data_IF_336502736283
#
_entry.id   IF_336502736283
#
_cell.length_a   1.000
_cell.length_b   1.000
_cell.length_c   1.000
_cell.angle_alpha   90.00
_cell.angle_beta   90.00
_cell.angle_gamma   90.00
#
_symmetry.space_group_name_H-M   'P 1'
#
loop_
_entity.id
_entity.type
_entity.pdbx_description
1 polymer ?
#
# COMPACT_ATOMS: atom_id res chain seq x y z
N UNK A 1 -1.79 -5.32 24.34
CA UNK A 1 -1.44 -5.12 22.88
C UNK A 1 -1.78 -3.25 22.33
N UNK A 2 -0.96 -2.62 22.02
CA UNK A 2 -0.89 -1.41 21.94
C UNK A 2 -1.82 -0.86 20.59
N UNK A 3 -2.91 -0.44 20.17
CA UNK A 3 -3.86 -0.84 19.26
C UNK A 3 -2.75 1.08 18.73
N UNK A 4 -2.88 1.66 19.27
CA UNK A 4 -2.22 3.13 18.86
C UNK A 4 -1.19 3.08 18.24
N UNK A 5 -0.15 2.29 18.90
CA UNK A 5 0.92 1.66 18.09
C UNK A 5 1.00 0.66 16.68
N UNK A 6 0.37 0.17 16.90
CA UNK A 6 0.05 -1.04 15.45
C UNK A 6 -0.92 -0.26 14.39
N UNK A 7 -1.72 0.94 15.13
CA UNK A 7 -2.28 1.87 13.82
C UNK A 7 -1.47 2.78 12.89
N UNK A 8 -0.78 3.40 14.04
CA UNK A 8 0.53 4.27 13.34
C UNK A 8 1.84 3.57 12.61
N UNK A 9 1.90 2.30 13.13
CA UNK A 9 2.81 1.21 12.20
C UNK A 9 2.36 0.89 10.76
N UNK A 10 0.98 0.57 11.14
CA UNK A 10 0.00 0.21 9.53
C UNK A 10 0.48 1.58 8.56
N UNK A 11 0.11 2.85 9.53
CA UNK A 11 -0.03 4.39 8.64
C UNK A 11 1.35 4.64 7.90
N UNK A 12 2.60 4.64 8.30
CA UNK A 12 4.00 4.63 8.53
C UNK A 12 4.03 3.10 6.97
N UNK A 13 3.91 2.16 7.33
CA UNK A 13 4.18 1.19 6.13
C UNK A 13 3.57 1.73 4.81
N UNK A 14 2.10 2.35 4.96
CA UNK A 14 1.97 2.31 4.17
C UNK A 14 1.74 4.23 3.10
N UNK A 15 2.58 4.46 3.92
CA UNK A 15 3.27 5.56 3.63
C UNK A 15 4.32 5.41 2.62
N UNK A 16 5.41 4.52 3.21
CA UNK A 16 6.63 3.70 2.71
C UNK A 16 5.86 3.16 1.10
N UNK A 17 4.97 2.15 1.31
CA UNK A 17 4.31 1.61 -0.19
C UNK A 17 4.16 3.37 -1.06
N UNK A 18 3.35 3.78 -0.87
CA UNK A 18 3.02 5.25 -1.78
C UNK A 18 4.19 5.76 -2.06
N UNK A 19 5.49 5.87 -1.25
CA UNK A 19 6.85 6.17 -1.66
C UNK A 19 7.31 5.93 -2.49
N UNK A 20 7.18 4.51 -2.61
CA UNK A 20 7.60 3.39 -3.20
C UNK A 20 6.81 3.48 -4.49
N UNK A 21 5.61 4.08 -5.16
CA UNK A 21 4.96 3.19 -5.66
C UNK A 21 5.45 4.71 -6.84
N UNK A 22 5.36 5.82 -6.18
CA UNK A 22 5.40 7.10 -6.69
C UNK A 22 6.85 7.17 -7.35
N UNK A 23 8.04 6.34 -6.66
CA UNK A 23 9.12 6.55 -7.25
C UNK A 23 9.48 5.55 -8.70
N UNK A 24 9.03 4.19 -8.33
CA UNK A 24 8.44 3.67 -9.31
C UNK A 24 7.90 3.88 -10.93
N UNK A 25 6.98 5.36 -9.94
CA UNK A 25 6.47 5.60 -11.63
C UNK A 25 6.93 6.79 -12.49
N UNK A 26 7.52 7.21 -11.81
CA UNK A 26 8.76 8.34 -12.13
C UNK A 26 9.80 7.58 -12.82
N UNK A 27 10.44 6.63 -12.09
CA UNK A 27 11.36 6.01 -13.00
C UNK A 27 11.03 5.39 -14.05
N UNK A 28 9.96 4.96 -14.40
CA UNK A 28 9.09 3.95 -15.35
C UNK A 28 8.59 5.04 -16.58
N UNK A 29 7.95 6.56 -16.16
CA UNK A 29 7.91 7.47 -17.22
C UNK A 29 9.65 8.16 -17.51
N UNK A 30 10.50 7.89 -16.75
CA UNK A 30 11.68 8.86 -17.69
C UNK A 30 12.34 7.87 -18.11
N UNK A 31 12.26 6.28 -18.11
CA UNK A 31 12.89 5.13 -19.05
C UNK A 31 12.18 4.88 -20.38
N UNK A 32 10.36 5.73 -20.22
CA UNK A 32 9.88 5.70 -21.00
C UNK A 32 9.88 6.93 -22.01
N UNK A 33 10.65 8.18 -21.94
CA UNK A 33 10.71 9.24 -22.77
C UNK A 33 12.50 8.97 -23.32
N UNK A 34 13.12 8.33 -22.68
CA UNK A 34 14.66 8.50 -22.69
C UNK A 34 14.75 7.98 -24.31
N UNK A 35 15.44 8.61 -24.98
CA UNK A 35 16.49 8.76 -26.15
C UNK A 35 16.80 6.52 -26.72
N UNK A 36 17.50 6.19 -25.22
CA UNK A 36 18.14 4.64 -25.26
C UNK A 36 16.68 4.25 -25.69
N UNK A 37 15.35 4.09 -24.79
CA UNK A 37 14.29 3.10 -24.79
C UNK A 37 13.24 3.86 -25.99
N UNK A 38 13.89 4.79 -27.02
CA UNK A 38 13.32 5.52 -28.48
C UNK A 38 13.30 4.02 -29.15
N UNK A 39 11.84 3.34 -29.80
CA UNK A 39 12.25 2.13 -31.20
C UNK A 39 12.58 2.86 -32.31
N UNK A 40 13.70 1.79 -31.99
CA UNK A 40 14.38 1.92 -33.12
C UNK A 40 13.94 0.73 -34.79
N UNK A 41 12.84 -0.12 -34.55
CA UNK A 41 12.01 -0.41 -35.11
C UNK A 41 10.58 -0.94 -34.88
N UNK A 42 9.86 -1.20 -35.55
CA UNK A 42 8.00 -1.21 -35.70
C UNK A 42 8.29 -2.42 -34.25
N UNK A 43 9.40 -3.39 -33.18
CA UNK A 43 9.02 -4.70 -32.92
C UNK A 43 9.93 -3.86 -31.64
N UNK A 44 10.36 -2.56 -31.43
CA UNK A 44 10.39 -2.37 -29.84
C UNK A 44 9.21 -2.00 -29.28
N UNK A 45 8.96 -2.19 -28.29
CA UNK A 45 7.91 -2.13 -26.98
C UNK A 45 8.12 -1.48 -25.69
N UNK A 46 9.91 -1.01 -25.78
CA UNK A 46 10.34 -0.81 -24.13
C UNK A 46 9.58 0.41 -23.62
N UNK A 47 10.35 1.34 -24.38
CA UNK A 47 8.96 2.77 -24.21
C UNK A 47 7.36 2.83 -24.28
N UNK A 48 7.26 1.89 -24.37
CA UNK A 48 5.63 1.64 -24.41
C UNK A 48 4.97 1.11 -22.97
N UNK A 49 5.87 -0.35 -23.24
CA UNK A 49 5.57 -0.90 -21.66
C UNK A 49 6.07 -0.26 -20.68
N UNK A 50 7.20 0.95 -20.47
CA UNK A 50 7.57 1.20 -19.54
C UNK A 50 6.57 2.84 -19.19
N UNK A 51 5.82 2.99 -20.45
CA UNK A 51 4.51 4.27 -20.10
C UNK A 51 3.78 3.10 -19.26
N UNK A 52 2.88 2.33 -19.88
CA UNK A 52 1.97 1.18 -19.04
C UNK A 52 2.40 1.23 -17.85
N UNK A 53 3.90 0.56 -17.22
CA UNK A 53 4.14 0.27 -16.14
C UNK A 53 4.24 1.96 -15.67
N UNK A 54 4.30 3.22 -16.29
CA UNK A 54 4.22 4.32 -15.08
C UNK A 54 3.17 4.36 -14.58
N UNK A 55 2.15 4.44 -15.48
CA UNK A 55 0.55 4.57 -15.40
C UNK A 55 -0.11 3.90 -14.21
N UNK A 56 0.32 2.09 -14.49
CA UNK A 56 0.05 1.11 -13.40
C UNK A 56 0.50 1.58 -12.19
N UNK A 57 1.70 1.99 -11.47
CA UNK A 57 2.38 2.64 -10.66
C UNK A 57 1.80 3.84 -9.79
N UNK A 58 1.48 4.57 -10.98
CA UNK A 58 0.72 5.99 -10.42
C UNK A 58 -0.63 5.51 -9.69
N UNK A 59 -1.41 4.51 -10.11
CA UNK A 59 -2.21 4.05 -9.77
C UNK A 59 -2.19 3.38 -8.72
N UNK A 60 -1.82 3.04 -8.29
CA UNK A 60 -1.19 2.09 -7.02
C UNK A 60 -0.82 2.90 -6.09
N UNK A 61 -0.05 4.05 -6.68
CA UNK A 61 -0.02 5.43 -5.17
C UNK A 61 -0.89 5.97 -5.10
N UNK A 62 -2.16 6.37 -5.89
CA UNK A 62 -3.11 7.00 -5.69
C UNK A 62 -4.33 5.72 -4.84
N UNK A 63 -4.09 4.52 -5.03
CA UNK A 63 -5.07 3.91 -3.95
C UNK A 63 -4.19 3.51 -2.50
N UNK A 64 -2.97 3.51 -2.70
CA UNK A 64 -2.31 3.93 -0.95
C UNK A 64 -2.54 5.48 -0.45
N UNK A 65 -2.67 6.54 -1.31
CA UNK A 65 -3.02 7.69 -0.67
C UNK A 65 -4.99 7.95 -0.01
N UNK A 66 -5.54 7.50 -0.92
CA UNK A 66 -6.76 7.67 -0.47
C UNK A 66 -6.55 6.22 0.55
N UNK A 67 -6.39 4.81 0.55
CA UNK A 67 -6.39 3.96 2.11
C UNK A 67 -5.90 5.20 3.14
N UNK A 68 -4.69 5.59 3.11
CA UNK A 68 -4.37 6.78 4.42
C UNK A 68 -5.22 7.35 4.77
N UNK A 69 -5.38 7.98 3.76
CA UNK A 69 -6.76 9.57 4.18
C UNK A 69 -7.99 8.97 4.77
N UNK A 70 -8.51 7.96 4.50
CA UNK A 70 -9.61 7.07 4.67
C UNK A 70 -9.19 5.92 6.47
N UNK A 71 -8.35 5.71 6.26
CA UNK A 71 -7.84 5.51 7.38
C UNK A 71 -7.76 5.97 8.55
N UNK A 72 -6.80 7.28 8.78
CA UNK A 72 -6.90 8.79 9.21
C UNK A 72 -7.69 8.88 9.52
N UNK A 73 -9.37 9.16 8.73
CA UNK A 73 -10.08 9.86 9.01
C UNK A 73 -11.01 9.09 9.84
N UNK A 74 -10.83 7.78 9.86
CA UNK A 74 -11.65 6.62 10.64
C UNK A 74 -10.98 6.36 11.73
N UNK A 75 -9.94 7.03 11.95
CA UNK A 75 -9.13 6.78 13.45
C UNK A 75 -9.24 7.10 14.85
N UNK A 76 -10.06 7.73 14.88
CA UNK A 76 -10.87 7.98 16.45
C UNK A 76 -11.81 6.85 16.56
N UNK A 77 -12.50 6.61 15.90
CA UNK A 77 -13.88 5.04 15.84
C UNK A 77 -13.11 3.98 15.46
N UNK A 78 -12.00 3.56 14.59
CA UNK A 78 -11.14 2.52 14.30
C UNK A 78 -10.21 1.93 15.82
N UNK A 79 -9.68 3.20 16.83
CA UNK A 79 -8.94 2.99 18.01
C UNK A 79 -10.03 3.03 19.12
N UNK A 80 -11.63 2.67 18.98
CA UNK A 80 -12.13 2.92 19.96
C UNK A 80 -11.84 1.03 20.82
N UNK A 81 -12.42 0.79 22.03
CA UNK A 81 -12.39 -0.42 22.03
C UNK A 81 -13.47 -1.74 21.63
N UNK A 82 -12.88 -2.31 21.39
CA UNK A 82 -13.88 -3.24 20.61
C UNK A 82 -14.09 -4.98 21.29
N UNK A 83 -15.55 -5.19 21.62
CA UNK A 83 -15.89 -6.46 22.70
C UNK A 83 -15.87 -7.89 21.60
N UNK A 84 -16.23 -7.39 19.97
CA UNK A 84 -16.33 -8.37 19.47
C UNK A 84 -15.04 -8.01 18.47
N UNK A 85 -14.90 -9.08 16.92
CA UNK A 85 -14.30 -8.93 15.89
C UNK A 85 -15.09 -8.33 15.03
N UNK A 86 -14.50 -6.78 14.98
CA UNK A 86 -15.13 -5.80 13.80
C UNK A 86 -14.10 -5.10 13.27
N UNK A 87 -14.50 -4.23 12.13
CA UNK A 87 -13.48 -2.78 12.06
C UNK A 87 -12.84 -2.24 13.44
N UNK A 88 -11.45 -2.00 12.96
CA UNK A 88 -10.54 -1.72 14.25
C UNK A 88 -10.15 -2.60 15.02
N UNK A 89 -10.66 -3.76 15.60
CA UNK A 89 -10.88 -4.72 16.27
C UNK A 89 -8.94 -4.93 15.91
N UNK A 90 -8.27 -5.28 17.27
CA UNK A 90 -7.14 -5.93 17.68
C UNK A 90 -6.91 -6.85 18.04
N UNK A 91 -6.56 -8.09 17.69
CA UNK A 91 -7.09 -9.59 18.33
C UNK A 91 -6.10 -10.67 17.68
N UNK A 92 -6.06 -11.68 18.51
CA UNK A 92 -5.22 -12.66 17.79
C UNK A 92 -5.70 -13.56 17.61
N UNK A 93 -5.52 -14.74 16.35
CA UNK A 93 -5.90 -15.99 15.98
C UNK A 93 -4.91 -17.11 16.20
N UNK A 94 -5.26 -18.54 16.31
CA UNK A 94 -4.69 -19.31 16.41
C UNK A 94 -4.70 -19.99 14.74
N UNK A 95 -3.92 -20.54 14.05
CA UNK A 95 -4.18 -21.27 12.56
C UNK A 95 -3.12 -22.29 12.81
N UNK A 96 -3.35 -23.08 12.52
CA UNK A 96 -2.73 -24.02 12.55
C UNK A 96 -1.62 -24.46 13.83
N UNK A 97 -1.90 -23.90 14.80
CA UNK A 97 -0.65 -23.83 15.86
C UNK A 97 0.19 -22.85 15.74
N UNK A 98 0.17 -22.01 15.37
CA UNK A 98 0.72 -20.50 15.79
C UNK A 98 -0.20 -19.31 15.90
N UNK A 99 -0.01 -18.86 16.58
CA UNK A 99 -0.35 -17.46 17.13
C UNK A 99 -0.11 -16.03 16.39
N UNK A 100 -0.98 -15.71 15.49
CA UNK A 100 -0.69 -14.41 14.64
C UNK A 100 -1.54 -13.28 15.43
N UNK A 101 -1.34 -12.39 15.22
CA UNK A 101 -2.00 -10.68 15.44
C UNK A 101 -2.24 -10.00 14.23
N UNK A 102 -3.97 -9.78 14.20
CA UNK A 102 -4.62 -9.01 12.98
C UNK A 102 -5.62 -7.67 14.12
N UNK A 103 -5.27 -6.91 12.67
CA UNK A 103 -5.75 -5.51 12.65
C UNK A 103 -6.76 -5.41 11.76
N UNK A 104 -7.78 -5.36 12.17
CA UNK A 104 -9.27 -5.42 10.80
C UNK A 104 -9.40 -4.27 10.22
N UNK A 105 -8.82 -3.78 9.41
CA UNK A 105 -8.74 -2.41 8.34
C UNK A 105 -9.68 -2.95 7.45
N UNK A 106 -10.51 -1.36 6.93
CA UNK A 106 -11.49 -1.62 6.10
C UNK A 106 -11.26 -1.25 4.43
N UNK A 107 -9.67 -1.24 4.97
CA UNK A 107 -8.87 -0.86 3.33
C UNK A 107 -7.42 -1.28 3.33
N UNK A 108 -6.88 -0.90 2.22
CA UNK A 108 -5.15 -1.42 2.18
C UNK A 108 -5.00 -2.82 2.24
N UNK A 109 -5.76 -3.86 1.73
CA UNK A 109 -5.67 -4.96 1.33
C UNK A 109 -4.68 -5.98 1.96
N UNK A 110 -4.39 -6.08 3.16
CA UNK A 110 -3.54 -6.89 4.08
C UNK A 110 -2.11 -6.72 3.88
N UNK A 111 -1.78 -5.94 5.21
CA UNK A 111 -0.38 -5.44 5.42
C UNK A 111 0.20 -6.45 6.12
N UNK A 112 1.31 -6.91 5.99
CA UNK A 112 2.41 -7.18 7.56
C UNK A 112 3.39 -6.12 7.59
N UNK A 113 3.27 -5.75 9.41
CA UNK A 113 3.73 -4.51 9.61
C UNK A 113 4.60 -4.81 10.44
N UNK A 114 6.23 -4.33 10.90
CA UNK A 114 6.68 -4.57 11.72
C UNK A 114 6.15 -3.05 13.18
N UNK A 115 5.88 -4.31 14.35
CA UNK A 115 5.59 -3.59 15.29
C UNK A 115 6.30 -2.96 16.90
#
# INVERSE_FOLDING_TARGET
MDKTRFFNALIETLREELIHAVNASKDAAEYATNEESRAESQWDTQGLEASYLAAGQAGQAKQWAEAIEELQSEREDLLKTNNTVSLGALFKCDIGGSEEIFFFAGVAGGQVIDV
#
